data_IF_304171488668
#
_entry.id   IF_304171488668
#
_cell.length_a   1.000
_cell.length_b   1.000
_cell.length_c   1.000
_cell.angle_alpha   90.00
_cell.angle_beta   90.00
_cell.angle_gamma   90.00
#
_symmetry.space_group_name_H-M   'P 1'
#
loop_
_entity.id
_entity.type
_entity.pdbx_description
1 polymer ?
#
# COMPACT_ATOMS: atom_id res chain seq x y z
N UNK A 1 -21.65 8.83 13.73
CA UNK A 1 -21.43 7.72 13.79
C UNK A 1 -20.25 7.32 12.67
N UNK A 2 -20.92 6.83 11.55
CA UNK A 2 -20.29 6.18 10.37
C UNK A 2 -19.00 7.05 9.90
N UNK A 3 -18.87 8.67 9.70
CA UNK A 3 -18.04 9.40 9.45
C UNK A 3 -16.79 9.47 10.06
N UNK A 4 -17.21 9.41 11.76
CA UNK A 4 -15.88 9.23 12.93
C UNK A 4 -14.91 7.73 12.33
N UNK A 5 -15.87 6.54 12.45
CA UNK A 5 -15.75 5.25 12.36
C UNK A 5 -14.48 5.48 10.89
N UNK A 6 -14.43 5.79 9.96
CA UNK A 6 -14.33 5.83 8.49
C UNK A 6 -12.81 6.96 8.69
N UNK A 7 -12.80 7.93 9.54
CA UNK A 7 -11.75 8.83 9.85
C UNK A 7 -10.58 7.96 10.55
N UNK A 8 -11.07 7.30 11.76
CA UNK A 8 -10.38 6.88 12.69
C UNK A 8 -9.61 5.44 11.80
N UNK A 9 -10.34 4.90 11.00
CA UNK A 9 -10.04 3.90 9.93
C UNK A 9 -8.54 4.20 9.07
N UNK A 10 -9.17 5.19 8.32
CA UNK A 10 -8.15 5.89 7.64
C UNK A 10 -6.69 6.20 8.67
N UNK A 11 -6.56 6.49 9.63
CA UNK A 11 -5.70 7.36 10.31
C UNK A 11 -4.80 6.21 10.94
N UNK A 12 -5.67 4.93 11.21
CA UNK A 12 -4.86 3.92 11.31
C UNK A 12 -4.34 3.56 10.57
N UNK A 13 -4.83 3.03 9.40
CA UNK A 13 -4.34 2.43 8.16
C UNK A 13 -2.76 3.44 7.70
N UNK A 14 -3.06 5.15 7.60
CA UNK A 14 -1.89 5.44 7.60
C UNK A 14 -0.70 5.80 8.67
N UNK A 15 -1.44 5.51 9.65
CA UNK A 15 0.09 5.09 11.33
C UNK A 15 0.99 3.70 10.18
N UNK A 16 -0.18 2.82 10.49
CA UNK A 16 0.76 1.54 9.70
C UNK A 16 1.23 1.38 8.91
N UNK A 17 0.94 2.37 7.39
CA UNK A 17 1.31 2.88 6.23
C UNK A 17 3.23 3.42 6.68
N UNK A 18 3.05 4.88 7.30
CA UNK A 18 3.72 5.37 7.51
C UNK A 18 5.00 4.31 8.50
N UNK A 19 4.58 3.68 9.30
CA UNK A 19 5.81 2.76 9.97
C UNK A 19 6.07 1.64 9.20
N UNK A 20 5.23 1.51 8.48
CA UNK A 20 5.77 0.27 7.24
C UNK A 20 7.25 0.89 6.24
N UNK A 21 6.89 2.35 5.97
CA UNK A 21 8.04 2.99 4.98
C UNK A 21 9.57 2.90 6.13
N UNK A 22 8.94 3.68 7.34
CA UNK A 22 9.56 4.28 8.16
C UNK A 22 11.07 2.38 8.44
N UNK A 23 10.06 1.51 8.91
CA UNK A 23 10.90 0.25 8.38
C UNK A 23 11.65 -0.18 7.34
N UNK A 24 11.36 -0.13 6.37
CA UNK A 24 11.56 -0.45 4.91
C UNK A 24 13.16 0.69 4.85
N UNK A 25 13.02 2.00 5.06
CA UNK A 25 14.31 2.50 5.16
C UNK A 25 15.36 2.39 5.96
N UNK A 26 14.24 1.70 7.43
CA UNK A 26 15.79 1.48 8.99
C UNK A 26 16.01 0.19 8.32
N UNK A 27 15.40 -0.91 7.38
CA UNK A 27 16.45 -2.17 7.45
C UNK A 27 17.37 -2.24 6.24
N UNK A 28 16.89 -0.95 5.02
CA UNK A 28 18.03 -0.24 4.13
C UNK A 28 19.63 0.17 4.13
N UNK A 29 18.99 1.14 5.42
CA UNK A 29 19.68 2.08 5.68
C UNK A 29 21.31 0.90 6.65
N UNK A 30 20.24 -0.25 7.79
CA UNK A 30 21.48 -0.98 8.32
C UNK A 30 21.89 -1.88 7.59
N UNK A 31 21.34 -2.43 6.40
CA UNK A 31 22.11 -3.46 5.19
C UNK A 31 23.08 -2.56 4.32
N UNK A 32 22.85 -1.32 3.99
CA UNK A 32 24.07 -0.90 2.95
C UNK A 32 23.22 -0.80 1.54
N UNK A 33 21.26 -0.96 1.82
CA UNK A 33 20.90 -1.05 0.62
C UNK A 33 20.45 0.38 0.05
N UNK A 34 20.37 0.78 -1.05
CA UNK A 34 20.14 1.80 -1.78
C UNK A 34 18.33 2.12 -1.56
N UNK A 35 18.10 3.39 -0.73
CA UNK A 35 16.95 3.83 -1.00
C UNK A 35 16.07 4.29 -2.01
N UNK A 36 15.00 4.03 -2.26
CA UNK A 36 14.07 4.59 -3.11
C UNK A 36 14.65 4.92 -4.99
N UNK A 37 15.14 3.18 -5.54
CA UNK A 37 15.38 2.80 -6.94
C UNK A 37 14.43 2.34 -7.25
N UNK A 38 13.59 1.72 -7.13
CA UNK A 38 12.29 0.19 -7.30
C UNK A 38 11.11 1.07 -7.44
N UNK A 39 10.37 1.10 -8.94
CA UNK A 39 9.14 1.39 -8.98
C UNK A 39 8.15 1.35 -7.52
N UNK A 40 8.29 0.30 -7.04
CA UNK A 40 7.61 -0.30 -5.65
C UNK A 40 7.53 1.19 -4.66
N UNK A 41 8.78 1.27 -4.40
CA UNK A 41 8.98 2.54 -3.47
C UNK A 41 8.90 3.78 -4.00
N UNK A 42 8.70 4.49 -5.71
CA UNK A 42 8.28 5.43 -5.90
C UNK A 42 6.81 5.27 -6.06
N UNK A 43 6.28 4.43 -6.68
CA UNK A 43 4.07 4.16 -6.34
C UNK A 43 3.59 4.24 -4.63
N UNK A 44 4.76 3.77 -3.89
CA UNK A 44 4.47 3.12 -2.21
C UNK A 44 4.98 4.70 -1.53
N UNK A 45 5.55 5.80 -1.95
CA UNK A 45 5.31 6.84 -1.14
C UNK A 45 4.76 8.27 -1.75
N UNK A 46 4.16 8.06 -3.66
CA UNK A 46 2.78 7.97 -4.18
C UNK A 46 1.66 8.05 -3.51
N UNK A 47 1.80 6.96 -3.04
CA UNK A 47 0.02 6.43 -2.66
C UNK A 47 0.10 7.32 -1.28
N UNK A 48 1.24 7.18 0.11
CA UNK A 48 0.88 7.76 0.92
C UNK A 48 0.58 9.21 0.68
N UNK A 49 1.39 9.70 0.15
CA UNK A 49 1.16 11.54 0.59
C UNK A 49 0.07 12.17 -0.95
N UNK A 50 -0.67 11.01 -1.32
CA UNK A 50 -2.08 11.19 -2.20
C UNK A 50 -2.74 11.07 -0.53
N UNK A 51 -2.91 9.87 -0.08
CA UNK A 51 -3.63 9.33 1.36
C UNK A 51 -3.88 10.46 1.96
N UNK A 52 -2.50 10.98 2.66
CA UNK A 52 -2.60 11.64 3.09
C UNK A 52 -3.06 13.40 3.21
N UNK A 53 -3.21 13.91 1.49
CA UNK A 53 -3.39 15.05 1.12
C UNK A 53 -5.48 14.61 0.75
N UNK A 54 -6.23 13.58 0.48
CA UNK A 54 -7.04 13.02 0.54
C UNK A 54 -7.53 13.08 2.30
N UNK A 55 -7.14 12.56 3.28
CA UNK A 55 -7.56 12.87 4.56
C UNK A 55 -7.37 14.12 4.79
N UNK A 56 -6.66 14.72 4.72
CA UNK A 56 -6.53 15.95 5.46
C UNK A 56 -7.85 16.72 4.32
N UNK A 57 -8.15 16.68 3.46
CA UNK A 57 -9.33 17.27 2.77
C UNK A 57 -10.93 16.80 3.37
N UNK A 58 -10.73 15.49 3.58
CA UNK A 58 -12.10 15.10 4.45
C UNK A 58 -11.96 15.48 5.99
N UNK A 59 -11.09 15.72 6.61
CA UNK A 59 -11.27 16.33 8.08
C UNK A 59 -11.49 17.75 7.76
N UNK A 60 -10.73 18.85 7.00
CA UNK A 60 -10.85 20.00 7.11
C UNK A 60 -11.95 20.73 5.78
N UNK A 61 -12.47 20.56 4.73
CA UNK A 61 -13.37 20.87 3.88
C UNK A 61 -14.79 20.54 4.00
N UNK A 62 -16.11 21.28 3.91
CA UNK A 62 -17.25 21.03 3.81
C UNK A 62 -17.44 20.05 2.61
N UNK A 63 -18.16 19.07 3.34
CA UNK A 63 -18.34 17.66 2.44
C UNK A 63 -19.38 17.79 1.07
N UNK A 64 -19.50 18.97 0.96
CA UNK A 64 -20.22 19.46 -0.58
C UNK A 64 -19.24 19.73 -1.64
N UNK A 65 -18.22 20.10 -1.23
CA UNK A 65 -16.93 20.63 -2.23
C UNK A 65 -15.89 19.33 -2.29
N UNK A 66 -16.03 18.56 -1.40
CA UNK A 66 -14.85 18.17 -1.26
C UNK A 66 -15.20 15.95 -2.45
N UNK A 67 -17.01 16.31 -2.20
CA UNK A 67 -16.67 14.18 -2.02
C UNK A 67 -16.77 13.80 -3.52
N UNK A 68 -16.87 14.73 -4.57
CA UNK A 68 -16.57 13.79 -5.99
C UNK A 68 -15.25 13.68 -6.12
N UNK A 69 -14.22 14.40 -5.73
CA UNK A 69 -12.82 13.76 -5.84
C UNK A 69 -12.51 13.62 -4.91
N UNK A 70 -12.89 13.08 -3.61
CA UNK A 70 -12.60 12.40 -2.72
C UNK A 70 -13.06 10.99 -2.72
N UNK A 71 -14.07 10.98 -3.30
CA UNK A 71 -14.25 9.08 -3.96
C UNK A 71 -13.27 9.10 -5.31
N UNK A 72 -13.21 9.62 -5.97
CA UNK A 72 -12.37 9.43 -7.31
C UNK A 72 -10.75 9.02 -6.73
N UNK A 73 -10.17 9.99 -6.28
CA UNK A 73 -8.93 10.12 -5.87
C UNK A 73 -8.44 8.94 -4.66
N UNK A 74 -9.73 8.66 -3.74
CA UNK A 74 -9.94 7.37 -2.85
C UNK A 74 -9.94 6.12 -3.21
N UNK A 75 -10.42 5.78 -4.29
CA UNK A 75 -10.48 4.53 -5.96
C UNK A 75 -9.12 4.28 -6.40
N UNK A 76 -8.88 5.20 -6.41
CA UNK A 76 -7.23 5.46 -7.19
C UNK A 76 -6.28 5.11 -6.50
N UNK A 77 -6.08 5.80 -5.23
CA UNK A 77 -5.11 5.18 -4.24
C UNK A 77 -5.29 4.19 -4.23
N UNK A 78 -6.49 3.25 -3.94
CA UNK A 78 -6.86 1.74 -3.28
C UNK A 78 -6.39 0.63 -4.26
N UNK A 79 -6.72 1.34 -5.68
CA UNK A 79 -5.92 0.41 -7.18
C UNK A 79 -4.04 0.76 -6.60
N UNK A 80 -4.05 1.38 -6.95
CA UNK A 80 -2.58 1.82 -6.67
C UNK A 80 -1.85 1.29 -5.26
N UNK A 81 -2.94 1.25 -4.26
CA UNK A 81 -2.20 0.85 -3.14
C UNK A 81 -2.07 -0.80 -3.05
N UNK A 82 -3.20 -1.82 -3.63
CA UNK A 82 -3.09 -2.87 -4.05
C UNK A 82 -2.57 -3.34 -5.32
N UNK A 83 -1.63 -2.27 -6.37
CA UNK A 83 -1.15 -2.76 -7.09
C UNK A 83 0.22 -2.81 -6.86
N UNK A 84 0.89 -2.01 -6.04
CA UNK A 84 1.88 -1.32 -5.28
C UNK A 84 2.30 -2.75 -3.99
N UNK A 85 1.22 -3.34 -3.58
CA UNK A 85 1.43 -4.70 -2.51
C UNK A 85 2.18 -5.52 -3.38
N UNK A 86 1.17 -5.71 -4.88
CA UNK A 86 1.68 -6.59 -5.78
C UNK A 86 2.97 -6.33 -6.11
N UNK A 87 3.59 -5.03 -6.53
CA UNK A 87 4.64 -4.74 -6.77
C UNK A 87 5.83 -5.62 -5.79
N UNK A 88 6.05 -5.20 -4.58
CA UNK A 88 6.31 -5.60 -3.11
C UNK A 88 6.60 -6.91 -3.04
N UNK A 89 5.33 -7.47 -3.18
CA UNK A 89 5.69 -8.99 -2.85
C UNK A 89 6.29 -9.81 -3.76
N UNK A 90 6.56 -9.28 -5.41
CA UNK A 90 7.39 -9.76 -6.07
C UNK A 90 8.71 -9.49 -5.59
N UNK A 91 8.69 -7.75 -5.88
CA UNK A 91 10.22 -7.89 -6.13
C UNK A 91 10.96 -8.48 -5.11
N UNK A 92 9.98 -8.46 -3.57
CA UNK A 92 10.99 -9.41 -2.23
C UNK A 92 11.27 -10.73 -2.63
N UNK A 93 9.99 -11.53 -3.10
CA UNK A 93 9.95 -13.07 -3.75
C UNK A 93 11.57 -12.75 -5.00
N UNK A 94 11.29 -12.12 -5.47
CA UNK A 94 12.59 -12.00 -6.37
C UNK A 94 13.64 -12.40 -5.90
N UNK A 95 14.12 -11.35 -4.70
CA UNK A 95 15.23 -11.07 -4.02
C UNK A 95 15.60 -12.30 -3.04
N UNK A 96 14.88 -12.78 -2.60
CA UNK A 96 14.58 -14.47 -1.70
C UNK A 96 15.33 -15.03 -3.18
N UNK A 97 14.73 -15.13 -3.84
CA UNK A 97 14.78 -16.20 -5.21
C UNK A 97 16.44 -16.52 -5.63
N UNK A 98 16.64 -15.18 -6.13
CA UNK A 98 18.20 -14.67 -6.14
C UNK A 98 19.11 -15.07 -5.06
N UNK A 99 19.07 -15.26 -3.67
CA UNK A 99 19.38 -15.54 -2.79
C UNK A 99 19.60 -17.48 -2.13
N UNK A 100 18.77 -17.49 -3.41
CA UNK A 100 18.81 -19.64 -3.12
C UNK A 100 17.33 -19.87 -3.08
N UNK A 101 16.36 -19.34 -2.47
CA UNK A 101 14.99 -19.67 -2.34
C UNK A 101 14.23 -20.42 -3.20
N UNK A 102 13.90 -21.61 -3.24
CA UNK A 102 13.48 -22.25 -4.44
C UNK A 102 12.18 -21.84 -4.81
N UNK A 103 12.23 -21.50 -5.98
CA UNK A 103 11.29 -21.40 -7.06
C UNK A 103 9.82 -22.32 -6.94
N UNK A 104 9.95 -23.32 -6.67
CA UNK A 104 9.03 -24.19 -6.34
C UNK A 104 8.66 -24.88 -5.17
N UNK A 105 9.56 -23.68 -4.36
CA UNK A 105 9.08 -24.04 -3.03
C UNK A 105 7.90 -23.56 -2.34
N UNK A 106 7.81 -24.13 -0.99
CA UNK A 106 6.23 -24.05 -0.46
C UNK A 106 6.49 -22.67 -0.03
N UNK A 107 7.34 -21.66 0.52
CA UNK A 107 7.40 -20.24 0.25
C UNK A 107 7.07 -19.89 -0.57
N UNK A 108 8.04 -20.08 -1.76
CA UNK A 108 7.17 -19.40 -2.93
C UNK A 108 5.80 -19.45 -3.44
N UNK A 109 5.02 -20.70 -2.99
CA UNK A 109 3.95 -20.67 -3.29
C UNK A 109 2.89 -19.94 -2.52
N UNK A 110 3.37 -19.71 -1.07
CA UNK A 110 2.61 -19.02 -0.28
C UNK A 110 2.33 -17.92 -0.06
N UNK A 111 3.37 -17.25 -0.65
CA UNK A 111 3.90 -15.60 -1.15
C UNK A 111 3.12 -15.35 -2.43
N UNK A 112 2.76 -16.37 -3.21
CA UNK A 112 1.81 -16.51 -4.73
C UNK A 112 0.31 -15.99 -4.13
N UNK A 113 0.25 -17.24 -3.28
CA UNK A 113 -0.84 -17.45 -3.49
C UNK A 113 -1.74 -16.03 -2.51
N UNK A 114 -0.76 -15.41 -1.26
CA UNK A 114 -0.88 -14.03 -0.68
C UNK A 114 -1.27 -12.61 -1.25
N UNK A 115 -0.37 -13.30 -2.54
CA UNK A 115 -0.80 -11.77 -3.55
C UNK A 115 -1.66 -12.49 -4.38
N UNK A 116 -1.84 -13.31 -4.76
CA UNK A 116 -3.45 -13.56 -5.54
C UNK A 116 -4.82 -13.31 -4.40
N UNK A 117 -4.96 -13.75 -3.13
CA UNK A 117 -6.03 -13.19 -2.13
C UNK A 117 -5.78 -11.68 -1.88
N UNK A 118 -4.29 -10.79 -1.94
CA UNK A 118 -4.80 -9.20 -2.06
C UNK A 118 -5.48 -8.71 -3.02
N UNK A 119 -5.03 -9.06 -4.33
CA UNK A 119 -5.84 -8.94 -5.07
C UNK A 119 -7.29 -8.95 -5.87
N UNK A 120 -7.76 -10.54 -5.26
CA UNK A 120 -8.59 -10.88 -5.22
C UNK A 120 -9.71 -9.83 -3.85
N UNK A 121 -9.07 -9.77 -3.03
CA UNK A 121 -9.76 -8.72 -1.62
C UNK A 121 -9.88 -7.27 -2.44
N UNK A 122 -8.91 -7.03 -2.93
CA UNK A 122 -8.69 -5.57 -3.56
C UNK A 122 -10.36 -5.50 -4.41
N UNK A 123 -10.24 -6.63 -5.50
CA UNK A 123 -11.59 -6.27 -6.29
C UNK A 123 -12.96 -6.27 -5.92
N UNK A 124 -13.01 -7.33 -5.00
CA UNK A 124 -14.15 -7.46 -4.24
C UNK A 124 -14.65 -6.24 -3.49
N UNK A 125 -13.69 -5.77 -2.63
CA UNK A 125 -14.06 -4.39 -1.80
C UNK A 125 -14.17 -3.26 -3.09
N UNK A 126 -13.99 -2.86 -3.94
CA UNK A 126 -14.26 -2.08 -5.50
C UNK A 126 -15.73 -2.31 -5.70
N UNK A 127 -16.04 -3.72 -5.77
CA UNK A 127 -17.43 -3.93 -6.37
C UNK A 127 -18.56 -3.74 -5.72
N UNK A 128 -18.55 -2.65 -4.63
CA UNK A 128 -19.39 -2.41 -3.59
C UNK A 128 -19.42 -0.95 -2.96
#
# INVERSE_FOLDING_TARGET
>A
MKKVIHLILHALALALGIIGIYLAFKNHNQSGIANMYSLHAWIGIGVIVLYVDIWVRDLLLPRRESILWHVVFGIIVYVLAVGNASLGFLEKLTFLERSGLDKFGTEAFLVNFTTIITVLFGVLLYSR
#
